data_IF_190459329304
#
_entry.id   IF_190459329304
#
_cell.length_a   1.000
_cell.length_b   1.000
_cell.length_c   1.000
_cell.angle_alpha   90.00
_cell.angle_beta   90.00
_cell.angle_gamma   90.00
#
_symmetry.space_group_name_H-M   'P 1'
#
loop_
_entity.id
_entity.type
_entity.pdbx_description
1 polymer ?
#
# COMPACT_ATOMS: atom_id res chain seq x y z
N UNK A 1 -12.96 13.69 5.68
CA UNK A 1 -11.61 13.71 6.93
C UNK A 1 -11.52 15.02 7.55
N UNK A 2 -11.90 15.96 6.81
CA UNK A 2 -12.03 17.41 7.96
C UNK A 2 -13.22 17.13 9.25
N UNK A 3 -14.13 16.86 8.87
CA UNK A 3 -14.92 16.43 9.72
C UNK A 3 -14.70 16.11 11.54
N UNK A 4 -13.82 15.34 10.79
CA UNK A 4 -13.20 14.15 11.57
C UNK A 4 -12.14 14.50 12.54
N UNK A 5 -11.46 15.57 12.07
CA UNK A 5 -10.20 16.15 12.64
C UNK A 5 -10.97 17.32 13.47
N UNK A 6 -11.95 17.83 13.05
CA UNK A 6 -13.00 18.56 13.65
C UNK A 6 -13.75 18.16 15.42
N UNK A 7 -13.74 16.79 14.65
CA UNK A 7 -14.37 16.51 16.23
C UNK A 7 -13.32 15.68 17.10
N UNK A 8 -12.07 15.43 16.72
CA UNK A 8 -10.98 15.02 17.37
C UNK A 8 -10.43 16.10 18.18
N UNK A 9 -10.39 17.50 17.44
CA UNK A 9 -9.70 19.05 17.85
C UNK A 9 -8.31 18.42 17.16
N UNK A 10 -8.10 17.99 16.16
CA UNK A 10 -7.09 17.79 15.09
C UNK A 10 -6.59 18.67 13.95
N UNK A 11 -7.59 19.73 13.54
CA UNK A 11 -7.61 20.79 12.61
C UNK A 11 -7.05 21.87 12.80
N UNK A 12 -6.18 22.28 13.98
CA UNK A 12 -4.94 23.32 14.22
C UNK A 12 -3.85 22.96 14.64
N UNK A 13 -3.57 21.34 14.73
CA UNK A 13 -2.29 21.16 14.46
C UNK A 13 -2.17 20.24 13.79
N UNK A 14 -0.65 20.49 13.22
CA UNK A 14 0.35 19.91 12.47
C UNK A 14 0.24 18.58 12.35
N UNK A 15 -0.28 17.53 11.52
CA UNK A 15 0.31 16.52 11.11
C UNK A 15 0.62 15.96 9.79
N UNK A 16 0.88 14.33 9.91
CA UNK A 16 1.62 13.73 8.58
C UNK A 16 0.69 12.63 8.49
N UNK A 17 -0.03 12.70 6.85
CA UNK A 17 -1.04 11.79 6.66
C UNK A 17 0.13 10.49 5.50
N UNK A 18 -0.32 9.17 5.74
CA UNK A 18 0.19 8.45 5.07
C UNK A 18 -0.90 7.10 4.57
N UNK A 19 -0.66 7.33 3.16
CA UNK A 19 -2.15 7.15 2.57
C UNK A 19 -1.51 6.29 1.35
N UNK A 20 -2.37 5.41 0.54
CA UNK A 20 -1.90 5.12 -1.01
C UNK A 20 -1.93 6.04 -1.92
N UNK A 21 -0.74 5.82 -3.13
CA UNK A 21 -0.86 6.45 -4.19
C UNK A 21 -1.57 6.62 -5.11
N UNK A 22 -2.89 6.60 -4.98
CA UNK A 22 -4.08 6.53 -5.62
C UNK A 22 -4.70 8.20 -5.95
N UNK A 23 -4.62 8.25 -7.11
CA UNK A 23 -5.13 9.64 -7.77
C UNK A 23 -6.05 10.31 -6.94
N UNK A 24 -7.03 9.46 -6.36
CA UNK A 24 -7.96 10.68 -5.48
C UNK A 24 -7.55 10.86 -4.13
N UNK A 25 -6.58 9.93 -3.69
CA UNK A 25 -5.85 9.99 -2.62
C UNK A 25 -5.20 11.90 -2.58
N UNK A 26 -4.32 11.89 -3.83
CA UNK A 26 -3.63 12.63 -3.94
C UNK A 26 -4.42 14.13 -3.89
N UNK A 27 -5.66 14.19 -4.72
CA UNK A 27 -6.76 14.93 -4.62
C UNK A 27 -7.49 15.22 -3.33
N UNK A 28 -7.81 13.85 -2.29
CA UNK A 28 -7.90 14.27 -1.21
C UNK A 28 -6.69 15.05 -0.36
N UNK A 29 -5.67 15.29 -0.68
CA UNK A 29 -4.74 15.54 0.11
C UNK A 29 -4.47 17.70 -0.10
N UNK A 30 -4.58 17.56 -1.11
CA UNK A 30 -5.10 18.88 -1.53
C UNK A 30 -6.18 19.62 -1.06
N UNK A 31 -7.39 18.64 -0.91
CA UNK A 31 -8.80 19.44 -0.30
C UNK A 31 -8.32 19.70 0.98
N UNK A 32 -7.76 19.31 1.69
CA UNK A 32 -7.72 19.21 2.93
C UNK A 32 -6.55 20.34 3.65
N UNK A 33 -5.65 20.66 2.61
CA UNK A 33 -4.55 21.88 2.41
C UNK A 33 -5.58 22.74 2.09
N UNK A 34 -6.26 23.13 1.40
CA UNK A 34 -7.49 23.89 0.95
C UNK A 34 -8.33 24.03 2.20
N UNK A 35 -8.76 23.25 2.75
CA UNK A 35 -9.65 23.06 3.89
C UNK A 35 -9.13 23.74 5.63
N UNK A 36 -7.82 23.26 5.56
CA UNK A 36 -6.88 23.34 6.78
C UNK A 36 -5.89 24.95 7.21
N UNK A 37 -5.55 25.03 5.61
CA UNK A 37 -4.47 26.09 5.44
C UNK A 37 -3.07 25.65 5.33
N UNK A 38 -1.97 25.63 4.86
CA UNK A 38 -0.92 24.84 4.43
C UNK A 38 -0.12 25.25 5.74
N UNK A 39 -0.42 25.91 6.88
CA UNK A 39 0.48 26.05 8.11
C UNK A 39 -0.23 24.95 8.74
N UNK A 40 -1.16 24.39 8.77
CA UNK A 40 -1.26 22.91 9.31
C UNK A 40 -0.92 22.10 8.54
N UNK A 41 -1.63 21.70 7.46
CA UNK A 41 -1.51 20.89 6.35
C UNK A 41 -0.71 21.37 4.90
N UNK A 42 0.19 20.72 4.85
CA UNK A 42 0.56 20.96 3.12
C UNK A 42 0.80 19.92 2.94
N UNK A 43 0.05 19.33 1.46
CA UNK A 43 -0.38 18.34 0.61
C UNK A 43 1.51 17.82 0.16
N UNK A 44 1.93 18.66 0.00
CA UNK A 44 3.62 18.14 -0.53
C UNK A 44 4.55 17.88 0.55
N UNK A 45 3.95 18.29 1.48
CA UNK A 45 5.43 18.50 2.74
C UNK A 45 4.88 17.00 3.33
N UNK A 46 3.39 16.99 3.76
CA UNK A 46 2.50 16.22 5.11
C UNK A 46 2.32 14.86 4.35
N UNK A 47 1.88 15.20 3.19
CA UNK A 47 1.46 13.81 2.46
C UNK A 47 2.59 12.30 2.23
N UNK A 48 2.43 11.53 2.96
CA UNK A 48 3.81 10.58 2.55
C UNK A 48 2.70 9.13 1.97
N UNK A 49 3.47 8.76 1.15
CA UNK A 49 2.94 7.71 0.08
C UNK A 49 2.92 6.34 0.62
N UNK A 50 1.92 5.42 0.76
CA UNK A 50 2.16 4.14 1.77
C UNK A 50 3.27 3.63 0.95
N UNK A 51 4.24 2.71 2.06
CA UNK A 51 5.20 2.26 1.10
C UNK A 51 5.25 0.47 0.58
N UNK A 52 3.94 0.31 0.64
CA UNK A 52 3.37 -0.67 -0.18
C UNK A 52 3.00 -0.57 -1.44
N UNK A 53 3.26 0.82 -1.82
CA UNK A 53 2.57 1.47 -3.18
C UNK A 53 3.95 1.40 -3.71
N UNK A 54 4.99 2.30 -3.01
CA UNK A 54 6.47 2.55 -3.63
C UNK A 54 7.40 0.97 -3.80
N UNK A 55 6.93 -0.19 -3.13
CA UNK A 55 7.55 -1.16 -2.93
C UNK A 55 6.93 -1.73 -4.48
N UNK A 56 5.45 -1.70 -4.45
CA UNK A 56 4.50 -1.78 -5.89
C UNK A 56 5.64 -1.52 -7.18
N UNK A 57 5.45 0.01 -6.79
CA UNK A 57 5.89 0.23 -8.21
C UNK A 57 7.58 0.24 -8.37
N UNK A 58 8.34 -0.01 -7.51
CA UNK A 58 10.02 -0.40 -8.11
C UNK A 58 9.50 -1.53 -8.41
N UNK A 59 9.00 -2.79 -8.16
CA UNK A 59 8.76 -4.03 -8.24
C UNK A 59 8.06 -3.91 -9.83
N UNK A 60 7.37 -3.41 -9.86
CA UNK A 60 6.71 -3.53 -11.45
C UNK A 60 7.86 -2.73 -12.61
N UNK A 61 8.14 -1.83 -12.08
CA UNK A 61 9.37 -1.08 -12.48
C UNK A 61 10.48 -1.94 -12.91
N UNK A 62 11.02 -2.50 -11.79
CA UNK A 62 12.31 -3.66 -11.76
C UNK A 62 12.29 -5.00 -13.00
N UNK A 63 10.49 -5.25 -12.69
CA UNK A 63 10.45 -6.12 -13.85
C UNK A 63 10.17 -6.00 -15.23
N UNK A 64 9.73 -4.65 -15.48
CA UNK A 64 9.52 -4.22 -16.83
C UNK A 64 10.50 -4.09 -17.53
N UNK A 65 11.78 -2.82 -16.77
CA UNK A 65 12.94 -1.89 -17.65
C UNK A 65 13.97 -3.51 -17.19
N UNK A 66 13.70 -3.66 -16.16
CA UNK A 66 15.07 -4.84 -15.51
C UNK A 66 14.99 -6.19 -16.44
N UNK A 67 13.95 -6.90 -16.56
CA UNK A 67 13.95 -8.09 -17.31
C UNK A 67 12.81 -8.02 -18.60
N UNK A 68 12.71 -7.24 -18.92
CA UNK A 68 11.78 -6.74 -19.78
C UNK A 68 10.38 -7.89 -20.41
N UNK A 69 9.91 -8.41 -19.40
CA UNK A 69 8.75 -9.09 -19.44
C UNK A 69 7.92 -8.79 -19.26
N UNK A 70 7.00 -8.72 -19.91
CA UNK A 70 5.61 -8.51 -20.07
C UNK A 70 4.99 -8.53 -18.74
N UNK A 71 4.66 -7.75 -18.00
CA UNK A 71 3.43 -8.51 -16.88
C UNK A 71 2.70 -8.55 -17.69
N UNK A 72 1.83 -10.24 -17.31
CA UNK A 72 0.64 -10.40 -17.69
C UNK A 72 -0.56 -9.85 -16.97
N UNK A 73 -1.35 -9.24 -18.32
CA UNK A 73 -2.88 -8.60 -17.32
C UNK A 73 -3.65 -10.07 -17.32
N UNK A 74 -3.82 -9.22 -15.79
CA UNK A 74 -5.13 -10.22 -15.46
C UNK A 74 -5.33 -11.78 -15.69
N UNK A 75 -4.43 -12.62 -15.95
CA UNK A 75 -5.17 -14.07 -16.05
C UNK A 75 -5.11 -15.13 -15.38
N UNK A 76 -6.05 -15.31 -14.57
CA UNK A 76 -5.74 -16.62 -13.20
C UNK A 76 -6.10 -18.22 -14.00
N UNK A 77 -5.08 -18.09 -14.91
CA UNK A 77 -4.99 -19.55 -15.67
C UNK A 77 -3.62 -19.98 -15.88
N UNK A 78 -3.46 -21.15 -15.42
CA UNK A 78 -2.64 -22.25 -15.19
C UNK A 78 -2.27 -22.94 -16.86
N UNK A 79 -1.40 -23.59 -16.82
CA UNK A 79 -0.80 -24.03 -18.23
C UNK A 79 0.14 -22.97 -18.68
N UNK A 80 1.11 -23.87 -19.19
CA UNK A 80 2.08 -24.41 -19.88
C UNK A 80 3.62 -23.78 -20.46
N UNK A 81 4.51 -25.14 -20.37
CA UNK A 81 6.02 -24.72 -20.83
C UNK A 81 5.71 -24.16 -22.35
N UNK A 82 6.81 -23.48 -22.64
CA UNK A 82 8.36 -23.56 -23.24
C UNK A 82 8.89 -22.95 -23.07
N UNK A 83 10.91 -23.06 -23.77
CA UNK A 83 11.80 -22.82 -23.13
C UNK A 83 12.44 -22.33 -24.25
N UNK A 84 13.40 -21.21 -23.69
CA UNK A 84 14.14 -21.00 -25.16
C UNK A 84 14.80 -19.48 -25.08
N UNK A 85 16.13 -19.22 -24.30
CA UNK A 85 16.79 -18.08 -24.09
C UNK A 85 16.45 -17.19 -23.08
N UNK A 86 15.24 -17.13 -22.49
CA UNK A 86 14.68 -16.24 -21.86
C UNK A 86 14.62 -16.90 -20.44
N UNK A 87 15.50 -17.97 -20.06
CA UNK A 87 15.50 -19.01 -18.93
C UNK A 87 15.70 -18.49 -17.56
N UNK A 88 16.76 -17.50 -17.79
CA UNK A 88 17.30 -16.83 -16.33
C UNK A 88 15.89 -16.19 -15.85
N UNK A 89 15.54 -15.05 -16.52
CA UNK A 89 14.49 -14.23 -15.86
C UNK A 89 13.31 -14.53 -16.13
N UNK A 90 12.95 -15.14 -16.91
CA UNK A 90 11.09 -16.09 -16.77
C UNK A 90 11.20 -17.10 -15.51
N UNK A 91 12.56 -17.71 -14.90
CA UNK A 91 12.61 -18.66 -13.70
C UNK A 91 12.31 -17.61 -12.95
N UNK A 92 13.46 -16.35 -12.55
CA UNK A 92 13.18 -15.35 -11.50
C UNK A 92 11.77 -14.74 -11.20
N UNK A 93 11.05 -14.30 -12.41
CA UNK A 93 9.75 -13.93 -12.27
C UNK A 93 8.94 -14.62 -11.45
N UNK A 94 8.82 -16.35 -11.89
CA UNK A 94 8.47 -17.74 -11.66
C UNK A 94 8.23 -17.94 -10.24
N UNK A 95 9.81 -18.00 -9.90
CA UNK A 95 10.17 -17.95 -7.98
C UNK A 95 9.55 -16.48 -7.42
N UNK A 96 9.82 -15.76 -8.36
CA UNK A 96 9.09 -14.44 -7.02
C UNK A 96 7.63 -13.92 -7.22
N UNK A 97 6.96 -14.88 -8.31
CA UNK A 97 5.43 -14.97 -7.97
C UNK A 97 5.04 -16.44 -7.08
N UNK A 98 5.78 -16.94 -7.25
CA UNK A 98 5.33 -18.00 -5.84
C UNK A 98 5.84 -17.82 -4.75
N UNK A 99 6.69 -17.05 -4.29
CA UNK A 99 7.21 -16.13 -2.97
C UNK A 99 6.17 -15.32 -2.42
N UNK A 100 5.33 -14.45 -3.38
CA UNK A 100 4.39 -13.81 -3.58
C UNK A 100 3.34 -14.38 -3.02
N UNK A 101 2.94 -15.49 -3.91
CA UNK A 101 1.01 -16.21 -3.11
C UNK A 101 1.79 -16.92 -2.06
N UNK A 102 2.97 -17.10 -1.47
CA UNK A 102 3.08 -18.27 -0.13
C UNK A 102 2.91 -16.59 0.88
N UNK A 103 3.39 -15.54 0.83
CA UNK A 103 3.31 -14.72 1.68
C UNK A 103 1.97 -14.00 1.60
N UNK A 104 1.35 -14.04 0.52
CA UNK A 104 0.25 -13.40 0.69
C UNK A 104 -1.02 -14.91 1.43
N UNK A 105 -0.78 -16.03 1.02
CA UNK A 105 -1.24 -17.24 1.87
C UNK A 105 -1.29 -17.51 3.08
N UNK A 106 0.00 -16.32 3.49
CA UNK A 106 0.20 -16.85 4.92
C UNK A 106 -0.62 -16.25 5.83
N UNK A 107 -1.23 -16.80 6.76
CA UNK A 107 -2.54 -16.19 8.08
C UNK A 107 -1.93 -15.67 8.78
N UNK A 108 -0.69 -15.74 9.03
CA UNK A 108 0.18 -14.69 10.28
C UNK A 108 0.11 -13.12 10.68
N UNK A 109 -0.41 -12.52 9.29
CA UNK A 109 -0.74 -11.21 9.44
C UNK A 109 -2.07 -11.10 9.83
N UNK A 110 -2.95 -11.45 9.17
CA UNK A 110 -4.36 -11.73 10.04
C UNK A 110 -4.67 -12.08 11.98
N UNK A 111 -3.88 -13.45 12.36
CA UNK A 111 -3.73 -13.74 12.80
C UNK A 111 -3.23 -12.56 13.88
N UNK A 112 -1.89 -12.04 13.60
CA UNK A 112 -1.13 -10.95 14.91
C UNK A 112 -1.80 -10.12 14.60
N UNK A 113 -2.29 -9.47 13.35
CA UNK A 113 -3.20 -8.18 13.61
C UNK A 113 -4.64 -8.45 14.64
N UNK A 114 -5.19 -9.69 14.61
CA UNK A 114 -5.87 -9.56 15.24
C UNK A 114 -5.73 -9.58 16.53
N UNK A 115 -4.76 -10.00 17.01
CA UNK A 115 -4.14 -10.72 18.06
C UNK A 115 -3.52 -9.21 18.91
N UNK A 116 -3.00 -8.36 18.26
CA UNK A 116 -2.86 -6.79 18.44
C UNK A 116 -3.63 -6.21 18.55
N UNK A 117 -4.97 -5.97 17.69
CA UNK A 117 -5.88 -5.58 18.21
C UNK A 117 -6.99 -5.74 19.25
N UNK A 118 -6.90 -7.20 19.84
CA UNK A 118 -7.36 -7.52 20.99
C UNK A 118 -6.81 -7.00 22.00
N UNK A 119 -5.36 -7.12 22.04
CA UNK A 119 -4.90 -6.67 23.35
C UNK A 119 -4.75 -4.86 23.38
N UNK A 120 -4.89 -4.42 22.24
CA UNK A 120 -5.21 -2.70 22.01
C UNK A 120 -6.33 -1.81 22.55
N UNK A 121 -7.41 -2.78 22.77
CA UNK A 121 -8.80 -2.19 22.74
C UNK A 121 -8.14 -2.34 24.13
N UNK A 122 -8.64 -1.23 25.11
CA UNK A 122 -9.06 -0.73 26.42
C UNK A 122 -10.33 -1.46 26.92
N UNK A 123 -10.23 -2.15 28.20
CA UNK A 123 -11.77 -2.91 28.30
C UNK A 123 -12.42 -1.59 28.67
N UNK A 124 -13.69 -1.19 27.90
CA UNK A 124 -14.54 -0.36 28.74
C UNK A 124 -15.21 -0.88 29.76
N UNK A 125 -15.30 -0.64 30.72
CA UNK A 125 -16.21 -0.62 31.70
C UNK A 125 -17.61 -1.05 31.28
N UNK A 126 -18.16 -1.40 31.78
CA UNK A 126 -20.01 -1.76 31.05
C UNK A 126 -20.61 -0.33 31.72
N UNK A 127 -21.38 0.35 31.26
CA UNK A 127 -22.18 1.43 32.03
C UNK A 127 -23.09 0.83 33.23
#
# INVERSE_FOLDING_TARGET
MVKLLEEFELDNKPFFLTTDNASNIVTMAKELEASLGSEVFSAENNHISCIGHVINLVVQTAIVAGLKAQAPENTDSSDDNDTTEAESSASIIKSLRSGIRAIRSSPARCEQYIEFCTNATPKLKPI
#
